data_IF_824709157603
#
_entry.id   IF_824709157603
#
_cell.length_a   1.000
_cell.length_b   1.000
_cell.length_c   1.000
_cell.angle_alpha   90.00
_cell.angle_beta   90.00
_cell.angle_gamma   90.00
#
_symmetry.space_group_name_H-M   'P 1'
#
loop_
_entity.id
_entity.type
_entity.pdbx_description
1 polymer ?
#
# COMPACT_ATOMS: atom_id res chain seq x y z
N UNK A 1 47.06 16.63 -12.26
CA UNK A 1 45.63 16.76 -11.54
C UNK A 1 44.61 16.48 -12.66
N UNK A 2 44.12 15.25 -12.74
CA UNK A 2 43.07 14.96 -13.48
C UNK A 2 42.14 14.16 -12.86
N UNK A 3 41.28 14.35 -12.05
CA UNK A 3 40.33 13.47 -11.48
C UNK A 3 39.03 12.74 -12.13
N UNK A 4 39.13 11.55 -12.73
CA UNK A 4 37.96 11.42 -13.52
C UNK A 4 37.29 9.99 -12.61
N UNK A 5 36.41 11.37 -11.07
CA UNK A 5 35.86 10.73 -10.46
C UNK A 5 34.46 10.27 -11.45
N UNK A 6 34.24 9.68 -12.16
CA UNK A 6 32.79 9.43 -12.28
C UNK A 6 31.87 8.84 -11.33
N UNK A 7 31.02 10.04 -11.11
CA UNK A 7 29.92 9.67 -10.05
C UNK A 7 29.32 8.49 -10.85
N UNK A 8 29.40 7.35 -10.02
CA UNK A 8 28.84 6.21 -10.39
C UNK A 8 27.68 6.35 -9.23
N UNK A 9 26.42 7.22 -9.29
CA UNK A 9 25.33 6.74 -8.28
C UNK A 9 24.84 5.46 -8.30
N UNK A 10 24.63 4.52 -7.65
CA UNK A 10 24.46 3.47 -7.78
C UNK A 10 22.36 3.12 -8.36
N UNK A 11 22.37 4.76 -8.26
CA UNK A 11 21.07 5.02 -9.62
C UNK A 11 20.57 5.16 -10.49
N UNK A 12 22.07 4.36 -11.46
CA UNK A 12 22.07 4.13 -13.00
C UNK A 12 21.09 2.86 -13.18
N UNK A 13 20.27 2.13 -12.32
CA UNK A 13 18.83 1.63 -12.16
C UNK A 13 17.74 1.66 -12.78
N UNK A 14 17.82 3.64 -13.10
CA UNK A 14 16.97 4.24 -13.45
C UNK A 14 17.20 5.19 -14.71
N UNK A 15 18.57 4.37 -15.36
CA UNK A 15 18.61 4.95 -16.64
C UNK A 15 18.05 3.79 -17.71
N UNK A 16 17.26 2.92 -17.52
CA UNK A 16 16.41 1.79 -18.37
C UNK A 16 15.24 2.16 -18.78
N UNK A 17 14.66 3.19 -17.99
CA UNK A 17 12.98 3.76 -18.29
C UNK A 17 12.70 4.06 -20.05
N UNK A 18 12.02 3.40 -20.67
CA UNK A 18 11.39 3.74 -21.84
C UNK A 18 11.00 4.83 -21.46
N UNK A 19 10.10 5.47 -20.42
CA UNK A 19 9.21 6.14 -19.89
C UNK A 19 9.99 6.69 -18.47
N UNK A 20 10.88 7.68 -18.32
CA UNK A 20 11.59 8.01 -17.02
C UNK A 20 11.07 9.39 -17.14
N UNK A 21 9.80 9.44 -16.09
CA UNK A 21 9.30 11.11 -16.21
C UNK A 21 10.62 11.72 -15.56
N UNK A 22 11.57 11.65 -14.99
CA UNK A 22 12.38 12.48 -15.03
C UNK A 22 13.01 12.86 -16.31
N UNK A 23 13.12 12.27 -17.75
CA UNK A 23 13.94 12.46 -18.66
C UNK A 23 13.01 13.33 -19.44
N UNK A 24 11.88 13.79 -19.07
CA UNK A 24 10.94 14.94 -19.61
C UNK A 24 10.03 15.42 -18.42
N UNK A 25 10.47 16.53 -17.83
CA UNK A 25 9.61 17.37 -16.67
C UNK A 25 7.94 17.78 -17.20
N UNK A 26 7.69 17.61 -17.95
CA UNK A 26 6.44 17.53 -18.89
C UNK A 26 5.74 15.87 -18.13
N UNK A 27 6.51 14.85 -18.36
CA UNK A 27 5.96 13.75 -17.80
C UNK A 27 5.69 13.40 -16.05
N UNK A 28 5.70 14.57 -15.51
CA UNK A 28 5.70 14.97 -13.91
C UNK A 28 4.08 14.87 -13.92
N UNK A 29 3.80 13.68 -12.94
CA UNK A 29 2.82 13.71 -12.38
C UNK A 29 2.39 13.24 -11.30
N UNK A 30 1.44 13.11 -10.46
CA UNK A 30 1.04 12.29 -9.41
C UNK A 30 0.76 10.97 -9.97
N UNK A 31 0.30 10.09 -10.93
CA UNK A 31 0.64 8.76 -11.65
C UNK A 31 1.62 8.51 -12.11
N UNK A 32 2.81 9.10 -12.72
CA UNK A 32 4.07 8.92 -13.06
C UNK A 32 5.09 8.87 -11.68
N UNK A 33 4.78 9.28 -10.48
CA UNK A 33 5.50 8.78 -8.93
C UNK A 33 5.34 7.24 -8.91
N UNK A 34 4.12 6.90 -8.92
CA UNK A 34 3.43 5.82 -9.25
C UNK A 34 4.71 4.88 -9.36
N UNK A 35 4.94 4.27 -11.36
CA UNK A 35 6.00 4.26 -11.84
C UNK A 35 7.55 4.37 -11.12
N UNK A 36 7.71 5.44 -10.77
CA UNK A 36 8.95 5.47 -10.03
C UNK A 36 9.49 4.39 -8.69
N UNK A 37 8.39 4.68 -7.64
CA UNK A 37 8.18 3.96 -6.51
C UNK A 37 8.35 2.77 -7.14
N UNK A 38 7.28 2.06 -7.91
CA UNK A 38 7.76 0.63 -8.30
C UNK A 38 9.36 0.26 -8.59
N UNK A 39 9.99 1.20 -9.70
CA UNK A 39 10.83 0.93 -10.05
C UNK A 39 11.59 0.81 -9.32
N UNK A 40 12.06 1.69 -8.17
CA UNK A 40 12.80 1.51 -7.39
C UNK A 40 12.76 0.83 -6.17
N UNK A 41 11.62 0.72 -5.78
CA UNK A 41 11.03 -0.37 -4.84
C UNK A 41 11.62 -2.04 -5.12
N UNK A 42 12.45 -2.22 -6.32
CA UNK A 42 13.23 -3.45 -7.49
C UNK A 42 14.35 -3.20 -6.04
N UNK A 43 15.00 -2.23 -6.44
CA UNK A 43 16.26 -2.32 -6.15
C UNK A 43 17.12 -2.50 -4.79
N UNK A 44 17.58 -3.83 -4.68
CA UNK A 44 18.19 -4.31 -3.50
C UNK A 44 19.13 -3.10 -3.15
N UNK A 45 18.56 -2.50 -2.54
CA UNK A 45 19.81 -1.40 -1.37
C UNK A 45 20.51 -2.44 -0.46
N UNK A 46 21.67 -1.90 0.08
CA UNK A 46 22.27 -2.26 1.05
C UNK A 46 21.46 -2.13 2.41
N UNK A 47 20.92 -0.81 3.24
CA UNK A 47 20.01 -0.46 4.00
C UNK A 47 18.91 0.09 3.46
N UNK A 48 17.44 -1.18 3.98
CA UNK A 48 16.08 -1.23 3.74
C UNK A 48 15.49 -0.12 4.06
N UNK A 49 16.20 0.39 5.37
CA UNK A 49 15.92 1.60 5.93
C UNK A 49 15.97 3.23 5.42
N UNK A 50 17.18 3.09 4.28
CA UNK A 50 16.88 4.03 3.61
C UNK A 50 16.55 4.47 2.57
N UNK A 51 15.63 3.49 2.03
CA UNK A 51 14.52 3.75 0.93
C UNK A 51 13.71 5.20 1.01
N UNK A 52 13.04 5.52 1.71
CA UNK A 52 12.61 6.72 1.77
C UNK A 52 13.78 8.24 1.28
N UNK A 53 14.81 8.14 2.20
CA UNK A 53 16.28 8.86 1.95
C UNK A 53 16.48 9.14 0.44
N UNK A 54 17.00 7.63 0.02
CA UNK A 54 17.62 7.53 -1.17
C UNK A 54 16.93 8.27 -2.10
N UNK A 55 15.32 8.07 -1.91
CA UNK A 55 14.83 8.68 -2.93
C UNK A 55 13.88 10.37 -3.15
N UNK A 56 14.19 10.71 -1.40
CA UNK A 56 14.47 12.19 -1.90
C UNK A 56 14.67 13.00 -2.84
N UNK A 57 15.44 12.72 -3.67
CA UNK A 57 16.50 13.96 -4.40
C UNK A 57 15.29 13.93 -5.87
N UNK A 58 14.57 12.92 -5.78
CA UNK A 58 13.72 12.60 -7.09
C UNK A 58 12.29 13.34 -6.35
N UNK A 59 12.10 13.08 -5.21
CA UNK A 59 10.61 13.19 -4.58
C UNK A 59 10.94 15.05 -4.43
N UNK A 60 11.74 15.85 -4.42
CA UNK A 60 11.92 17.26 -4.37
C UNK A 60 11.59 17.77 -6.27
N UNK A 61 12.19 17.06 -7.17
CA UNK A 61 12.03 17.41 -8.23
C UNK A 61 10.42 17.30 -8.87
N UNK A 62 9.74 16.05 -7.93
CA UNK A 62 8.34 16.16 -8.37
C UNK A 62 7.20 17.26 -7.30
N UNK A 63 8.15 17.35 -5.95
CA UNK A 63 7.73 18.69 -5.24
C UNK A 63 7.20 20.11 -5.70
N UNK A 64 9.03 20.65 -6.70
CA UNK A 64 8.87 21.39 -7.10
C UNK A 64 8.00 21.85 -9.03
N UNK A 65 7.50 20.23 -9.25
CA UNK A 65 6.77 21.03 -10.13
C UNK A 65 5.38 20.51 -9.90
N UNK A 66 4.32 19.59 -8.98
CA UNK A 66 3.29 19.90 -8.21
C UNK A 66 2.77 20.65 -7.33
N UNK A 67 3.74 20.94 -6.19
CA UNK A 67 3.47 21.65 -5.47
C UNK A 67 2.97 21.02 -3.99
N UNK A 68 2.54 19.74 -4.32
CA UNK A 68 1.63 18.63 -3.19
C UNK A 68 2.52 18.20 -2.27
N UNK A 69 1.99 17.89 -0.95
CA UNK A 69 2.51 17.35 0.09
C UNK A 69 3.28 16.40 -0.14
N UNK A 70 4.49 15.70 0.18
CA UNK A 70 4.84 14.77 0.43
C UNK A 70 5.00 14.02 1.63
N UNK A 71 4.45 13.06 2.08
CA UNK A 71 4.19 11.68 3.21
C UNK A 71 4.62 10.72 2.68
N UNK A 72 5.60 10.64 3.54
CA UNK A 72 6.42 8.76 3.64
C UNK A 72 6.07 8.41 2.61
N UNK A 73 6.76 8.58 1.15
CA UNK A 73 6.26 8.07 -0.02
C UNK A 73 5.41 8.17 -0.65
N UNK A 74 4.10 8.79 -0.32
CA UNK A 74 3.15 9.20 -0.84
C UNK A 74 2.89 10.61 -0.75
N UNK A 75 2.11 11.02 -1.93
CA UNK A 75 1.50 12.55 -1.94
C UNK A 75 0.05 12.54 -1.37
N UNK A 76 -0.31 14.10 -0.64
CA UNK A 76 -1.50 14.35 -0.33
C UNK A 76 -2.45 14.00 -1.58
N UNK A 77 -2.42 14.78 -2.66
CA UNK A 77 -3.66 14.98 -3.43
C UNK A 77 -3.60 13.54 -4.22
N UNK A 78 -2.65 12.24 -3.68
CA UNK A 78 -2.95 11.06 -4.38
C UNK A 78 -3.20 10.28 -3.32
N UNK A 79 -3.85 10.43 -2.28
CA UNK A 79 -3.53 9.50 -0.78
C UNK A 79 -4.17 8.14 -1.40
N UNK A 80 -5.83 8.36 -2.06
CA UNK A 80 -6.57 7.14 -2.15
C UNK A 80 -5.54 5.94 -2.68
N UNK A 81 -5.09 6.87 -4.27
CA UNK A 81 -3.79 5.88 -4.98
C UNK A 81 -2.76 5.37 -3.82
N UNK A 82 -2.08 6.22 -3.11
CA UNK A 82 -1.19 6.14 -2.87
C UNK A 82 -1.03 5.12 -1.28
N UNK A 83 -2.19 4.78 -1.08
CA UNK A 83 -2.42 3.79 0.23
C UNK A 83 -2.91 2.67 -0.40
N UNK A 84 -2.77 2.38 -1.93
CA UNK A 84 -3.12 1.15 -2.31
C UNK A 84 -1.83 0.30 -3.29
N UNK A 85 -0.46 0.59 -2.39
CA UNK A 85 0.11 -0.28 -3.07
C UNK A 85 0.24 -1.53 -2.39
N UNK A 86 0.89 -2.62 -3.00
CA UNK A 86 1.35 -4.03 -3.28
C UNK A 86 2.56 -4.60 -3.69
N UNK A 87 2.38 -5.72 -3.02
CA UNK A 87 3.97 -6.34 -3.09
C UNK A 87 3.72 -7.49 -4.37
N UNK A 88 4.32 -7.18 -5.88
CA UNK A 88 4.18 -8.36 -6.58
C UNK A 88 4.28 -10.22 -5.94
N UNK A 89 3.75 -10.45 -6.65
CA UNK A 89 3.84 -12.36 -6.48
C UNK A 89 5.28 -12.41 -6.75
N UNK A 90 6.24 -13.43 -6.55
CA UNK A 90 7.62 -13.69 -6.57
C UNK A 90 7.42 -14.19 -8.07
N UNK A 91 8.15 -13.40 -9.50
CA UNK A 91 8.28 -13.89 -10.87
C UNK A 91 9.30 -14.95 -10.71
N UNK A 92 9.37 -16.41 -10.84
CA UNK A 92 10.26 -17.38 -11.16
C UNK A 92 11.75 -16.93 -10.70
N UNK A 93 12.38 -17.74 -9.53
CA UNK A 93 13.16 -18.26 -8.90
C UNK A 93 13.32 -19.30 -8.10
N UNK A 94 14.01 -20.42 -8.58
CA UNK A 94 13.95 -21.52 -7.70
C UNK A 94 14.18 -21.65 -6.25
N UNK A 95 14.63 -20.65 -5.79
CA UNK A 95 14.46 -20.43 -4.08
C UNK A 95 13.23 -19.75 -3.69
N UNK A 96 13.18 -20.86 -2.45
CA UNK A 96 11.93 -20.23 -1.43
C UNK A 96 11.50 -19.19 -1.70
N UNK A 97 10.18 -18.53 -1.96
CA UNK A 97 10.13 -17.42 -1.88
C UNK A 97 9.97 -16.72 -0.49
N UNK A 98 11.29 -16.10 -0.41
CA UNK A 98 11.44 -15.03 0.81
C UNK A 98 10.29 -14.13 0.86
N UNK A 99 9.62 -13.97 1.88
CA UNK A 99 8.06 -13.25 2.40
C UNK A 99 8.59 -11.46 3.00
N UNK A 100 7.54 -10.81 2.43
CA UNK A 100 8.19 -9.60 2.97
C UNK A 100 7.91 -9.53 4.77
N UNK A 101 8.46 -8.72 4.77
CA UNK A 101 8.80 -8.46 6.29
C UNK A 101 8.57 -7.07 6.62
N UNK A 102 8.19 -6.56 7.73
CA UNK A 102 7.70 -5.14 8.07
C UNK A 102 8.94 -4.95 8.79
N UNK A 103 9.47 -3.55 8.23
CA UNK A 103 10.99 -2.80 9.13
C UNK A 103 10.14 -2.23 10.72
N UNK A 104 10.98 -1.57 11.19
CA UNK A 104 11.64 -1.08 12.49
C UNK A 104 9.87 0.00 12.22
N UNK A 105 9.40 0.25 12.98
CA UNK A 105 8.23 1.62 13.02
C UNK A 105 8.91 2.59 12.95
N UNK A 106 9.58 3.17 13.75
CA UNK A 106 10.41 4.34 13.31
C UNK A 106 11.33 4.86 12.09
N UNK A 107 11.03 3.41 11.22
CA UNK A 107 11.91 3.96 9.52
C UNK A 107 10.66 4.29 8.63
N UNK A 108 9.50 4.06 9.07
CA UNK A 108 7.86 4.53 8.05
C UNK A 108 7.04 3.53 8.50
N UNK A 109 5.82 4.28 8.84
CA UNK A 109 4.25 3.94 9.25
C UNK A 109 3.77 2.90 8.46
N UNK A 110 3.16 2.30 8.88
CA UNK A 110 2.13 0.92 8.36
C UNK A 110 1.79 1.13 6.95
N UNK A 111 1.43 2.78 6.94
CA UNK A 111 0.66 3.51 5.60
C UNK A 111 1.56 3.60 4.53
N UNK A 112 2.95 3.24 4.32
CA UNK A 112 4.10 3.57 3.95
C UNK A 112 4.25 2.32 3.08
N UNK A 113 4.17 2.48 1.88
CA UNK A 113 5.15 1.63 1.13
C UNK A 113 6.26 1.22 1.66
N UNK A 114 7.12 1.80 2.20
CA UNK A 114 8.48 2.04 2.58
C UNK A 114 8.56 1.20 4.10
N UNK A 115 7.39 0.96 4.19
CA UNK A 115 6.94 -0.17 5.79
C UNK A 115 7.41 -1.67 5.53
N UNK A 116 7.79 -2.07 4.10
CA UNK A 116 8.06 -3.44 4.08
C UNK A 116 9.71 -3.22 3.56
N UNK A 117 10.88 -4.57 3.87
CA UNK A 117 11.71 -5.06 3.39
C UNK A 117 11.14 -6.28 2.36
N UNK A 118 11.19 -5.48 0.96
CA UNK A 118 10.66 -6.57 0.13
C UNK A 118 12.12 -7.34 -0.72
N UNK A 119 11.63 -8.82 -0.82
CA UNK A 119 12.62 -9.75 -0.73
C UNK A 119 13.14 -9.55 -2.48
N UNK A 120 14.26 -9.93 -2.72
CA UNK A 120 14.37 -9.90 -4.12
C UNK A 120 13.66 -10.32 -5.07
N UNK A 121 13.48 -9.60 -6.43
CA UNK A 121 12.39 -10.25 -8.07
C UNK A 121 11.27 -10.07 -7.64
N UNK A 122 10.60 -9.20 -6.03
CA UNK A 122 9.48 -8.50 -6.13
C UNK A 122 9.61 -7.25 -6.13
N UNK A 123 8.36 -6.23 -6.04
CA UNK A 123 8.33 -5.23 -6.15
C UNK A 123 6.99 -4.83 -5.60
N UNK A 124 7.12 -3.34 -5.02
CA UNK A 124 5.83 -2.64 -5.10
C UNK A 124 4.95 -2.44 -6.46
N UNK A 125 3.69 -2.41 -6.42
CA UNK A 125 2.89 -2.51 -7.29
C UNK A 125 1.96 -1.32 -6.65
N UNK A 126 0.90 -0.51 -7.54
CA UNK A 126 -0.11 -0.16 -7.80
C UNK A 126 -1.25 -0.25 -8.20
N UNK A 127 -2.51 -1.12 -7.99
CA UNK A 127 -3.16 -1.72 -9.04
C UNK A 127 -4.09 -0.54 -9.59
N UNK A 128 -4.28 0.20 -8.87
CA UNK A 128 -5.08 1.19 -9.20
C UNK A 128 -3.97 2.43 -10.15
N UNK A 129 -3.15 2.01 -9.72
CA UNK A 129 -1.61 3.15 -10.46
C UNK A 129 -1.67 3.04 -12.42
N UNK A 130 -2.04 1.84 -13.10
CA UNK A 130 -1.84 1.76 -13.91
C UNK A 130 -3.00 2.40 -14.93
N UNK A 131 -3.35 3.78 -15.27
CA UNK A 131 -4.35 4.47 -16.31
C UNK A 131 -4.99 5.63 -15.41
N UNK A 132 -6.13 6.01 -15.94
CA UNK A 132 -6.78 6.99 -15.37
C UNK A 132 -8.41 6.70 -15.09
N UNK A 133 -8.44 5.83 -14.45
CA UNK A 133 -9.86 4.56 -14.69
C UNK A 133 -10.15 4.88 -13.22
N UNK A 134 -9.45 4.80 -12.40
CA UNK A 134 -9.08 5.51 -10.95
C UNK A 134 -10.18 6.20 -10.10
N UNK A 135 -11.72 6.64 -9.86
CA UNK A 135 -12.26 7.07 -8.91
C UNK A 135 -11.90 7.13 -7.57
N UNK A 136 -11.79 8.05 -6.62
CA UNK A 136 -11.89 7.87 -5.43
C UNK A 136 -13.17 7.68 -5.02
N UNK A 137 -13.62 7.21 -3.68
CA UNK A 137 -15.21 7.18 -3.19
C UNK A 137 -14.99 8.35 -2.49
N UNK A 138 -16.59 8.99 -3.20
CA UNK A 138 -16.86 10.09 -2.59
C UNK A 138 -17.41 10.82 -0.90
N UNK A 139 -16.92 9.23 -0.19
CA UNK A 139 -16.48 9.24 1.40
C UNK A 139 -15.31 9.37 1.94
N UNK A 140 -14.37 9.11 1.00
CA UNK A 140 -12.94 9.30 1.51
C UNK A 140 -12.29 10.34 1.38
N UNK A 141 -12.07 11.00 2.43
CA UNK A 141 -11.31 12.22 2.35
C UNK A 141 -10.04 12.06 3.38
N UNK A 142 -8.73 12.73 2.67
CA UNK A 142 -7.88 12.78 3.80
C UNK A 142 -8.07 14.10 4.38
N UNK A 143 -7.69 13.69 6.05
CA UNK A 143 -8.33 14.65 7.11
C UNK A 143 -6.50 15.35 7.56
N UNK A 144 -5.60 15.36 7.38
CA UNK A 144 -4.54 15.75 7.36
C UNK A 144 -3.02 14.54 8.44
N UNK A 145 -2.34 15.57 8.97
CA UNK A 145 -1.44 14.41 10.07
C UNK A 145 -2.06 14.88 11.58
N UNK A 146 -1.51 14.14 12.31
CA UNK A 146 -1.73 14.45 13.79
C UNK A 146 -0.03 13.93 14.67
N UNK A 147 0.37 15.13 14.93
CA UNK A 147 0.31 16.25 14.89
C UNK A 147 -0.26 17.04 13.73
N UNK A 148 -0.74 17.96 13.65
CA UNK A 148 -0.91 19.05 12.36
C UNK A 148 0.29 19.61 11.96
N UNK A 149 0.84 19.33 11.13
CA UNK A 149 1.98 19.78 10.44
C UNK A 149 1.93 21.22 9.51
N UNK A 150 2.76 22.21 10.83
CA UNK A 150 2.34 23.59 10.01
C UNK A 150 3.44 23.98 8.49
N UNK A 151 2.08 24.92 7.93
CA UNK A 151 2.67 25.14 6.24
C UNK A 151 4.06 25.21 6.42
N UNK A 152 5.24 25.92 7.61
CA UNK A 152 6.68 26.74 7.62
C UNK A 152 7.41 25.75 7.89
N UNK A 153 7.10 23.70 8.01
CA UNK A 153 8.27 22.77 7.89
C UNK A 153 9.14 22.83 6.66
N UNK A 154 10.08 22.25 7.22
CA UNK A 154 11.15 22.19 5.47
C UNK A 154 10.65 21.06 5.26
N UNK A 155 9.69 21.40 4.22
CA UNK A 155 9.13 20.76 2.92
C UNK A 155 9.34 18.74 2.74
N UNK A 156 10.18 18.56 3.49
CA UNK A 156 10.06 17.08 3.56
C UNK A 156 10.71 16.40 4.88
N UNK A 157 10.55 17.16 6.05
CA UNK A 157 10.88 16.22 7.30
C UNK A 157 9.18 16.55 7.77
N UNK A 158 8.73 15.43 7.90
CA UNK A 158 7.41 15.90 8.64
C UNK A 158 7.33 15.02 9.30
N UNK A 159 7.66 15.11 10.74
CA UNK A 159 7.57 14.00 11.62
C UNK A 159 6.49 13.29 11.96
N UNK A 160 5.56 13.52 11.51
CA UNK A 160 3.72 12.97 12.14
C UNK A 160 4.09 11.92 10.85
N UNK A 161 4.08 10.86 11.65
CA UNK A 161 4.35 9.16 10.96
C UNK A 161 2.66 8.76 10.77
N UNK A 162 1.67 9.75 11.62
CA UNK A 162 0.13 9.63 11.77
C UNK A 162 0.00 10.37 10.30
N UNK A 163 -1.22 9.92 9.83
CA UNK A 163 -2.53 10.52 8.82
C UNK A 163 -3.92 10.60 9.55
N UNK A 164 -4.39 10.96 9.40
CA UNK A 164 -5.81 11.01 9.59
C UNK A 164 -6.79 11.11 8.14
N UNK A 165 -7.72 10.06 8.24
CA UNK A 165 -8.30 9.22 6.78
C UNK A 165 -9.87 9.51 7.54
N UNK A 166 -10.62 9.94 6.60
CA UNK A 166 -12.24 8.98 6.61
C UNK A 166 -12.72 8.70 5.57
N UNK A 167 -13.54 7.59 5.81
CA UNK A 167 -14.19 6.77 4.55
C UNK A 167 -15.22 5.94 4.93
N UNK A 168 -15.80 5.43 4.04
CA UNK A 168 -16.54 4.42 4.11
C UNK A 168 -16.05 2.99 4.76
N UNK A 169 -16.18 1.91 5.71
CA UNK A 169 -15.84 0.80 5.78
C UNK A 169 -16.78 -0.12 6.70
N UNK A 170 -16.35 -1.21 6.56
CA UNK A 170 -16.63 -2.57 6.53
C UNK A 170 -16.08 -3.85 7.68
N UNK A 171 -16.63 -4.22 8.48
CA UNK A 171 -16.14 -5.07 9.80
C UNK A 171 -15.63 -6.29 8.82
N UNK A 172 -14.86 -7.00 9.21
CA UNK A 172 -14.37 -8.49 8.56
C UNK A 172 -13.41 -8.82 10.06
N UNK A 173 -13.82 -10.07 9.96
CA UNK A 173 -12.68 -11.59 10.68
C UNK A 173 -11.50 -12.09 9.59
N UNK A 174 -10.22 -11.66 10.12
CA UNK A 174 -9.51 -12.06 8.82
C UNK A 174 -9.02 -13.66 9.72
N UNK A 175 -8.77 -14.73 8.66
CA UNK A 175 -8.40 -15.71 8.95
C UNK A 175 -7.45 -16.67 8.75
N UNK A 176 -6.06 -16.99 9.44
CA UNK A 176 -5.08 -17.84 8.58
C UNK A 176 -5.66 -19.84 8.71
N UNK A 177 -5.88 -19.50 7.57
CA UNK A 177 -5.48 -20.83 7.35
C UNK A 177 -4.49 -21.86 7.13
N UNK A 178 -4.06 -22.71 7.82
CA UNK A 178 -3.04 -23.44 7.73
C UNK A 178 -3.45 -24.91 6.75
N UNK A 179 -2.40 -25.32 5.65
CA UNK A 179 -2.46 -26.34 4.84
C UNK A 179 -2.36 -27.27 5.44
N UNK A 180 -2.53 -28.31 4.63
CA UNK A 180 -1.89 -29.73 5.14
C UNK A 180 -0.37 -29.38 4.85
N UNK A 181 0.67 -30.51 5.23
CA UNK A 181 2.05 -30.41 5.12
C UNK A 181 3.03 -29.81 4.15
N UNK A 182 2.57 -30.00 2.96
CA UNK A 182 3.36 -29.43 1.78
C UNK A 182 2.16 -27.64 1.32
N UNK A 183 1.47 -27.66 1.66
CA UNK A 183 0.68 -26.26 1.42
C UNK A 183 1.20 -24.93 2.24
N UNK A 184 1.51 -23.70 1.96
CA UNK A 184 2.13 -22.46 2.36
C UNK A 184 0.10 -22.34 3.43
N UNK A 185 0.63 -21.42 4.33
CA UNK A 185 -0.33 -20.91 5.12
C UNK A 185 -0.89 -20.00 4.16
N UNK A 186 -2.69 -19.46 3.94
CA UNK A 186 -2.73 -18.66 3.20
C UNK A 186 -4.00 -17.81 4.44
N UNK A 187 -4.28 -16.66 3.91
CA UNK A 187 -5.15 -16.13 4.50
C UNK A 187 -6.59 -15.65 3.67
N UNK A 188 -7.80 -15.86 4.54
CA UNK A 188 -8.82 -15.20 4.30
C UNK A 188 -9.73 -14.17 4.74
N UNK A 189 -10.58 -13.00 4.20
CA UNK A 189 -11.39 -12.00 5.17
C UNK A 189 -13.16 -12.70 5.18
N UNK A 190 -13.43 -12.93 6.08
CA UNK A 190 -14.94 -13.42 6.59
C UNK A 190 -15.99 -12.24 6.83
N UNK A 191 -16.51 -11.89 5.81
CA UNK A 191 -17.59 -10.98 6.01
C UNK A 191 -18.82 -11.63 6.52
N UNK A 192 -19.65 -11.17 7.34
CA UNK A 192 -20.77 -11.49 8.48
C UNK A 192 -22.02 -10.72 8.23
N UNK A 193 -23.31 -10.98 7.17
CA UNK A 193 -24.05 -10.10 7.54
C UNK A 193 -25.18 -10.93 7.93
N UNK A 194 -25.79 -10.31 9.13
CA UNK A 194 -27.41 -10.91 9.50
C UNK A 194 -28.37 -10.51 8.39
N UNK A 195 -29.50 -11.38 8.29
CA UNK A 195 -30.45 -11.38 7.32
C UNK A 195 -31.51 -11.88 8.45
N UNK A 196 -33.04 -11.36 8.05
CA UNK A 196 -34.23 -11.78 9.07
C UNK A 196 -33.85 -12.90 9.58
N UNK A 197 -33.43 -13.72 8.91
CA UNK A 197 -33.99 -15.06 9.43
C UNK A 197 -32.29 -16.63 9.02
N UNK A 198 -31.70 -15.77 8.41
CA UNK A 198 -29.84 -16.35 8.19
C UNK A 198 -28.99 -15.32 8.45
N UNK A 199 -27.69 -16.09 8.52
CA UNK A 199 -26.73 -15.42 8.51
C UNK A 199 -25.82 -15.58 6.76
N UNK A 200 -25.55 -13.84 5.80
CA UNK A 200 -24.55 -14.33 4.95
C UNK A 200 -23.58 -14.37 5.15
N UNK A 201 -22.54 -15.32 4.74
CA UNK A 201 -21.04 -15.49 5.02
C UNK A 201 -20.21 -15.37 3.65
N UNK A 202 -19.90 -14.10 3.71
CA UNK A 202 -18.61 -14.13 2.20
C UNK A 202 -17.01 -14.32 2.46
N UNK A 203 -16.69 -15.21 1.92
CA UNK A 203 -15.18 -15.46 2.35
C UNK A 203 -14.44 -14.95 1.28
N UNK A 204 -13.50 -14.55 0.72
CA UNK A 204 -12.52 -13.87 -0.27
C UNK A 204 -11.35 -13.71 0.92
N UNK A 205 -10.41 -13.93 -1.05
CA UNK A 205 -9.37 -13.91 -0.48
C UNK A 205 -8.89 -12.36 -0.46
N UNK A 206 -7.48 -11.80 -0.15
CA UNK A 206 -6.73 -10.53 0.22
C UNK A 206 -5.29 -10.99 -0.08
N UNK A 207 -4.55 -9.48 -0.25
CA UNK A 207 -3.33 -9.52 -0.41
C UNK A 207 -2.87 -9.21 0.97
N UNK A 208 -2.31 -10.09 1.95
CA UNK A 208 -2.09 -9.81 2.86
C UNK A 208 -0.31 -8.95 2.73
N UNK A 209 -0.18 -7.82 3.74
CA UNK A 209 1.33 -7.38 3.20
C UNK A 209 2.62 -8.43 3.99
N UNK A 210 1.80 -8.83 5.13
CA UNK A 210 3.18 -9.53 5.93
C UNK A 210 2.17 -10.78 6.53
N UNK A 211 2.47 -11.95 6.29
CA UNK A 211 2.25 -13.26 7.02
C UNK A 211 2.42 -13.19 8.50
N UNK A 212 1.14 -13.63 9.10
CA UNK A 212 0.96 -13.63 10.87
C UNK A 212 2.30 -14.87 10.64
N UNK A 213 2.99 -14.32 12.17
CA UNK A 213 4.31 -15.78 12.42
C UNK A 213 3.35 -16.72 13.03
N UNK A 214 3.22 -18.02 12.84
CA UNK A 214 2.52 -18.92 13.51
C UNK A 214 3.93 -19.47 14.86
N UNK A 215 2.96 -18.64 15.72
CA UNK A 215 3.78 -19.45 16.87
C UNK A 215 3.11 -20.92 17.16
N UNK A 216 3.75 -21.86 17.61
CA UNK A 216 3.42 -23.38 17.70
C UNK A 216 1.81 -23.52 18.44
N UNK A 217 2.00 -22.19 19.60
CA UNK A 217 1.03 -22.70 20.74
C UNK A 217 -0.20 -21.96 21.09
N UNK A 218 -0.80 -21.10 20.33
CA UNK A 218 -1.92 -20.63 20.64
C UNK A 218 -2.80 -20.85 19.16
N UNK A 219 -3.94 -20.82 19.65
CA UNK A 219 -5.31 -21.88 18.74
C UNK A 219 -6.15 -20.41 18.22
N UNK A 220 -5.71 -19.01 18.22
CA UNK A 220 -6.80 -18.09 17.62
C UNK A 220 -6.11 -17.91 16.48
N UNK A 221 -6.36 -18.79 15.32
CA UNK A 221 -5.81 -17.93 13.75
C UNK A 221 -6.88 -16.68 13.19
N UNK A 222 -7.39 -16.20 13.97
CA UNK A 222 -8.09 -14.83 13.33
C UNK A 222 -7.93 -13.70 14.13
N UNK A 223 -8.53 -12.95 13.12
CA UNK A 223 -8.04 -11.61 13.94
C UNK A 223 -9.06 -10.40 12.98
N UNK A 224 -9.68 -9.40 14.20
CA UNK A 224 -10.69 -8.69 13.47
C UNK A 224 -9.78 -7.55 13.00
N UNK A 225 -10.48 -7.42 11.62
CA UNK A 225 -10.04 -5.89 10.66
C UNK A 225 -11.14 -5.31 9.96
N UNK A 226 -11.02 -4.23 9.43
CA UNK A 226 -11.72 -3.59 8.86
C UNK A 226 -11.36 -3.24 7.43
N UNK A 227 -11.57 -3.00 6.69
CA UNK A 227 -11.70 -2.90 5.35
C UNK A 227 -12.56 -1.41 4.79
N UNK A 228 -11.71 -0.30 4.88
CA UNK A 228 -11.76 1.02 3.99
C UNK A 228 -12.05 1.34 2.92
N UNK A 229 -12.90 1.29 2.07
CA UNK A 229 -13.01 1.87 0.59
C UNK A 229 -12.26 3.08 0.41
N UNK A 230 -11.23 2.88 -0.94
CA UNK A 230 -10.65 3.78 -0.86
C UNK A 230 -11.25 4.59 -2.53
N UNK A 231 -11.83 3.41 -3.05
CA UNK A 231 -12.16 4.11 -4.58
C UNK A 231 -12.48 2.38 -5.45
N UNK A 232 -12.75 2.97 -6.81
CA UNK A 232 -12.85 2.48 -7.96
C UNK A 232 -12.44 2.42 -9.06
N UNK A 233 -11.71 1.21 -9.51
CA UNK A 233 -11.04 1.18 -10.93
C UNK A 233 -11.79 0.63 -11.91
N UNK A 234 -11.43 1.16 -13.15
CA UNK A 234 -12.07 -0.42 -14.13
C UNK A 234 -10.62 -0.79 -14.66
N UNK A 235 -10.65 -2.17 -14.07
CA UNK A 235 -9.92 -3.40 -14.75
C UNK A 235 -10.28 -4.53 -16.13
N UNK A 236 -9.68 -4.58 -17.18
CA UNK A 236 -9.76 -5.60 -18.07
C UNK A 236 -9.37 -6.60 -17.53
N UNK A 237 -10.83 -7.65 -17.90
CA UNK A 237 -11.33 -8.56 -17.62
C UNK A 237 -10.49 -9.56 -18.79
N UNK A 238 -9.97 -11.32 -18.94
CA UNK A 238 -9.41 -12.17 -19.75
C UNK A 238 -10.19 -11.93 -20.77
N UNK A 239 -11.79 -11.99 -21.09
CA UNK A 239 -12.57 -11.98 -21.64
C UNK A 239 -13.55 -10.43 -22.73
N UNK A 240 -12.27 -9.38 -22.39
CA UNK A 240 -12.54 -8.20 -23.33
C UNK A 240 -13.57 -7.41 -22.96
N UNK A 241 -14.20 -7.66 -21.69
CA UNK A 241 -15.18 -6.84 -20.85
C UNK A 241 -14.37 -6.09 -19.54
N UNK A 242 -14.84 -4.74 -19.73
CA UNK A 242 -14.26 -3.75 -18.27
C UNK A 242 -14.87 -4.13 -16.91
N UNK A 243 -14.46 -4.75 -16.09
CA UNK A 243 -15.07 -4.79 -14.43
C UNK A 243 -14.67 -3.95 -13.76
N UNK A 244 -15.71 -3.09 -12.64
CA UNK A 244 -15.28 -1.97 -12.42
C UNK A 244 -15.02 -2.95 -11.15
N UNK A 245 -13.61 -2.30 -10.34
CA UNK A 245 -12.82 -3.10 -8.97
C UNK A 245 -13.27 -2.31 -8.07
N UNK A 246 -13.60 -2.35 -6.99
CA UNK A 246 -13.55 -1.91 -5.47
C UNK A 246 -12.05 -1.88 -5.11
N UNK A 247 -11.51 -0.76 -5.06
CA UNK A 247 -10.21 -0.89 -3.97
C UNK A 247 -10.57 -0.95 -2.54
N UNK A 248 -9.90 -1.49 -1.35
CA UNK A 248 -10.21 -1.59 0.15
C UNK A 248 -9.00 -1.77 0.52
N UNK A 249 -8.45 -0.85 1.48
CA UNK A 249 -7.55 -0.83 2.42
C UNK A 249 -7.79 -1.51 4.05
N UNK A 250 -7.16 -2.83 4.08
CA UNK A 250 -7.28 -3.42 5.57
C UNK A 250 -6.40 -3.22 6.16
N UNK A 251 -7.42 -3.13 7.41
CA UNK A 251 -6.59 -2.16 8.68
C UNK A 251 -7.05 -3.02 10.06
N UNK A 252 -5.75 -2.80 10.88
CA UNK A 252 -6.22 -3.84 12.14
C UNK A 252 -5.86 -2.64 13.16
N UNK A 253 -6.45 -2.85 14.40
CA UNK A 253 -6.15 -2.19 15.63
C UNK A 253 -4.71 -1.92 15.89
N UNK A 254 -3.90 -1.19 16.35
CA UNK A 254 -2.58 -1.23 16.77
C UNK A 254 -2.20 -1.54 18.12
N UNK A 255 -1.18 -2.51 17.91
CA UNK A 255 -1.13 -3.06 19.08
C UNK A 255 -0.42 -1.86 20.33
N UNK A 256 0.42 -1.07 19.73
CA UNK A 256 1.55 -0.01 20.16
C UNK A 256 0.85 1.19 20.40
N UNK A 257 -0.06 1.91 20.11
CA UNK A 257 -0.65 2.92 19.63
C UNK A 257 -2.42 3.13 20.07
N UNK A 258 -2.91 3.57 21.02
CA UNK A 258 -4.25 3.47 21.00
C UNK A 258 -4.97 4.21 20.24
N UNK A 259 -5.98 3.68 20.09
CA UNK A 259 -7.24 4.09 18.70
C UNK A 259 -6.45 4.60 17.60
N UNK A 260 -5.28 4.23 17.52
CA UNK A 260 -4.64 4.01 16.08
C UNK A 260 -4.75 2.42 15.35
N UNK A 261 -4.62 3.03 14.10
CA UNK A 261 -4.93 1.58 12.53
C UNK A 261 -3.87 1.27 12.09
N UNK A 262 -3.70 -0.05 11.96
CA UNK A 262 -2.17 -0.46 11.17
C UNK A 262 -2.82 -0.85 9.74
N UNK A 263 -2.34 -0.44 8.67
CA UNK A 263 -2.52 -0.97 7.40
C UNK A 263 -1.52 -2.88 7.77
N UNK A 264 -2.34 -3.51 6.90
CA UNK A 264 -2.22 -5.06 7.13
C UNK A 264 -2.06 -5.68 5.54
N UNK A 265 -2.81 -5.14 4.37
CA UNK A 265 -3.27 -5.39 3.03
C UNK A 265 -4.10 -4.31 2.59
N UNK A 266 -3.98 -4.86 1.49
CA UNK A 266 -5.77 -4.53 0.39
C UNK A 266 -6.20 -5.64 -0.24
N UNK A 267 -7.67 -5.51 -0.29
CA UNK A 267 -8.97 -6.62 -1.02
C UNK A 267 -9.32 -5.92 -1.77
N UNK A 268 -9.05 -6.31 -3.27
CA UNK A 268 -10.15 -5.71 -4.50
C UNK A 268 -10.74 -6.87 -4.57
N UNK A 269 -12.28 -6.22 -4.97
CA UNK A 269 -13.56 -7.21 -5.31
C UNK A 269 -14.13 -6.43 -6.43
N UNK A 270 -14.54 -7.44 -7.16
CA UNK A 270 -15.43 -6.84 -8.13
C UNK A 270 -16.94 -6.27 -8.47
N UNK A 271 -17.39 -5.57 -8.49
CA UNK A 271 -18.31 -4.25 -7.96
C UNK A 271 -19.85 -5.47 -7.95
N UNK A 272 -19.74 -6.87 -8.87
CA UNK A 272 -20.71 -7.55 -9.29
C UNK A 272 -20.35 -9.11 -7.92
N UNK A 273 -19.15 -9.47 -7.48
CA UNK A 273 -19.53 -9.58 -6.03
C UNK A 273 -19.81 -8.94 -4.85
N UNK A 274 -19.99 -7.94 -4.57
CA UNK A 274 -20.09 -6.89 -3.49
C UNK A 274 -21.49 -7.10 -2.92
N UNK A 275 -21.73 -8.14 -1.80
CA UNK A 275 -22.83 -7.91 -0.89
C UNK A 275 -23.18 -6.51 -0.15
N UNK A 276 -24.44 -6.08 0.08
CA UNK A 276 -24.79 -5.18 0.62
C UNK A 276 -23.69 -5.29 1.81
N UNK A 277 -22.60 -5.22 1.93
CA UNK A 277 -22.44 -4.69 3.21
C UNK A 277 -21.98 -3.03 3.70
N UNK A 278 -22.76 -3.17 5.07
CA UNK A 278 -23.34 -1.98 5.24
C UNK A 278 -22.02 -0.82 5.97
N UNK A 279 -21.54 -0.19 4.75
CA UNK A 279 -20.01 0.53 5.07
C UNK A 279 -20.77 1.69 6.03
N UNK A 280 -19.87 1.99 7.34
CA UNK A 280 -20.15 2.85 8.02
C UNK A 280 -18.77 3.86 7.76
N UNK A 281 -19.26 5.08 7.54
CA UNK A 281 -18.12 6.06 8.02
C UNK A 281 -17.84 6.16 8.89
N UNK A 282 -16.22 6.19 8.87
CA UNK A 282 -15.09 6.68 9.84
C UNK A 282 -14.10 7.12 9.94
N UNK A 283 -13.56 7.78 10.76
CA UNK A 283 -12.20 8.16 10.93
C UNK A 283 -10.98 7.30 11.45
N UNK A 284 -9.84 7.20 10.66
CA UNK A 284 -9.48 6.30 11.34
C UNK A 284 -7.57 7.19 11.50
N UNK A 285 -6.82 6.98 12.44
CA UNK A 285 -5.69 7.50 12.54
C UNK A 285 -4.74 6.28 12.32
N UNK A 286 -4.06 6.45 11.11
CA UNK A 286 -3.48 5.33 10.46
C UNK A 286 -1.65 6.22 11.24
N UNK A 287 -0.96 5.02 11.33
CA UNK A 287 0.28 4.97 12.18
C UNK A 287 1.07 3.71 11.30
#
# INVERSE_FOLDING_TARGET
MECRAGLRCECSGLDHFTSNPLRDVNDISLTSWFGVVEEFSRLSLTYQSDRLEALMGVAKVFWEKLGCSYLYGVWEDAMAKGLLWNVTRAVNYGDAPSEAVRQEKNVAPTWSWASLVIPKGRRIYFPAGEGDTFCSDRRFEFLGTDPRTDLVQPLFRNDSSTILVKGAAAEAIACLVVGDEDRKPDTILIFQETLDDAVLITALNWNIDVLPKIEERSGETTWDVVCLLLGSAEEQDEIDDSVTVNHTLVLKVSSDILGAWERVGILNIGEEVGPTWFFKEKIFRLV
#
